data_IF_070180213875
#
_entry.id   IF_070180213875
#
_cell.length_a   1.000
_cell.length_b   1.000
_cell.length_c   1.000
_cell.angle_alpha   90.00
_cell.angle_beta   90.00
_cell.angle_gamma   90.00
#
_symmetry.space_group_name_H-M   'P 1'
#
loop_
_entity.id
_entity.type
_entity.pdbx_description
1 polymer ?
#
# COMPACT_ATOMS: atom_id res chain seq x y z
N UNK A 1 -36.84 12.47 -37.68
CA UNK A 1 -35.96 11.53 -36.97
C UNK A 1 -35.35 11.50 -35.80
N UNK A 2 -35.55 11.75 -35.28
CA UNK A 2 -34.50 12.02 -33.79
C UNK A 2 -33.65 10.34 -33.33
N UNK A 3 -31.93 11.05 -34.17
CA UNK A 3 -30.75 9.42 -33.20
C UNK A 3 -30.53 10.35 -32.34
N UNK A 4 -30.90 9.54 -30.87
CA UNK A 4 -30.24 9.80 -29.59
C UNK A 4 -29.01 8.98 -29.38
N UNK A 5 -27.88 10.16 -29.09
CA UNK A 5 -26.49 9.55 -28.45
C UNK A 5 -26.23 8.62 -28.37
N UNK A 6 -25.15 7.91 -28.59
CA UNK A 6 -23.91 7.18 -27.68
C UNK A 6 -22.56 7.37 -27.61
N UNK A 7 -21.92 8.31 -27.21
CA UNK A 7 -20.36 8.56 -26.88
C UNK A 7 -19.82 6.99 -26.47
N UNK A 8 -19.42 5.97 -26.92
CA UNK A 8 -18.69 5.27 -26.67
C UNK A 8 -17.29 5.69 -26.09
N UNK A 9 -17.15 6.52 -24.82
CA UNK A 9 -15.81 6.48 -24.50
C UNK A 9 -15.92 5.15 -23.03
N UNK A 10 -15.06 4.14 -23.67
CA UNK A 10 -14.09 3.21 -23.06
C UNK A 10 -12.80 3.61 -22.68
N UNK A 11 -12.48 4.51 -22.09
CA UNK A 11 -10.59 4.44 -21.75
C UNK A 11 -10.01 2.73 -21.75
N UNK A 12 -9.08 2.80 -21.97
CA UNK A 12 -8.72 1.17 -21.32
C UNK A 12 -7.58 2.10 -20.92
N UNK A 13 -8.01 2.02 -19.47
CA UNK A 13 -7.65 2.21 -18.28
C UNK A 13 -6.72 1.02 -17.70
N UNK A 14 -6.07 -0.04 -18.34
CA UNK A 14 -5.40 -1.09 -17.87
C UNK A 14 -4.37 -1.20 -17.16
N UNK A 15 -4.51 -1.42 -15.84
CA UNK A 15 -3.18 -2.01 -15.27
C UNK A 15 -2.43 -1.64 -13.98
N UNK A 16 -3.23 -0.94 -12.54
CA UNK A 16 -2.78 -0.72 -11.55
C UNK A 16 -4.01 -0.34 -10.61
N UNK A 17 -5.37 -0.61 -10.69
CA UNK A 17 -6.19 -0.42 -9.78
C UNK A 17 -6.10 -1.00 -8.22
N UNK A 18 -5.50 -0.63 -7.79
CA UNK A 18 -5.60 -1.32 -6.00
C UNK A 18 -7.03 -1.45 -5.84
N UNK A 19 -7.21 -2.73 -5.90
CA UNK A 19 -8.96 -3.28 -5.04
C UNK A 19 -8.82 -3.09 -3.68
N UNK A 20 -9.35 -3.06 -2.95
CA UNK A 20 -9.46 -2.96 -1.01
C UNK A 20 -9.84 -4.46 -1.21
N UNK A 21 -8.66 -5.16 -0.39
CA UNK A 21 -9.69 -7.04 -0.01
C UNK A 21 -9.55 -6.48 1.82
N UNK A 22 -10.55 -7.66 2.18
CA UNK A 22 -11.57 -7.23 3.43
C UNK A 22 -10.04 -7.46 4.46
N UNK A 23 -10.41 -6.53 5.82
CA UNK A 23 -9.51 -6.79 6.90
C UNK A 23 -8.40 -5.99 6.89
N UNK A 24 -8.56 -4.56 6.37
CA UNK A 24 -8.14 -3.51 6.71
C UNK A 24 -8.24 -2.44 8.30
N UNK A 25 -7.31 -2.66 8.98
CA UNK A 25 -7.20 -2.56 10.34
C UNK A 25 -6.45 -2.08 11.12
N UNK A 26 -6.88 -1.37 12.03
CA UNK A 26 -5.71 -1.05 13.29
C UNK A 26 -6.27 -1.15 14.54
N UNK A 27 -5.09 -1.96 15.81
CA UNK A 27 -5.80 -2.65 16.64
C UNK A 27 -4.67 -1.59 18.03
N UNK A 28 -4.57 -1.05 19.19
CA UNK A 28 -4.21 -0.83 19.75
C UNK A 28 -3.75 -2.30 20.83
N UNK A 29 -2.05 -2.35 21.03
CA UNK A 29 -1.69 -3.50 21.53
C UNK A 29 -1.30 -3.16 22.56
N UNK A 30 -1.41 -1.85 23.33
CA UNK A 30 -0.30 -1.34 24.43
C UNK A 30 -0.86 0.01 24.62
N UNK A 31 -0.77 0.89 25.28
CA UNK A 31 -0.60 2.09 25.65
C UNK A 31 0.05 3.56 24.42
N UNK A 32 1.04 2.38 23.91
CA UNK A 32 2.02 3.64 22.56
C UNK A 32 2.19 2.51 21.37
N UNK A 33 1.31 1.23 21.15
CA UNK A 33 1.68 0.22 20.26
C UNK A 33 0.43 0.14 19.38
N UNK A 34 0.53 0.68 18.12
CA UNK A 34 -0.71 0.43 17.37
C UNK A 34 0.09 -0.65 15.82
N UNK A 35 -0.38 -1.71 16.11
CA UNK A 35 -0.87 -2.51 14.68
C UNK A 35 -1.93 -1.98 13.94
N UNK A 36 -1.05 -1.94 12.43
CA UNK A 36 -1.97 -1.29 11.09
C UNK A 36 -1.59 -2.63 10.33
N UNK A 37 -2.58 -2.92 9.62
CA UNK A 37 -3.08 -3.58 8.62
C UNK A 37 -3.79 -2.99 7.47
N UNK A 38 -3.12 -3.39 6.15
CA UNK A 38 -3.54 -2.78 4.96
C UNK A 38 -3.29 -3.55 4.17
N UNK A 39 -4.85 -4.13 3.68
CA UNK A 39 -4.77 -4.99 2.42
C UNK A 39 -5.09 -4.23 1.01
N UNK A 40 -4.53 -5.22 0.06
CA UNK A 40 -4.81 -4.55 -1.38
C UNK A 40 -4.70 -5.93 -2.06
N UNK A 41 -5.01 -5.52 -3.52
CA UNK A 41 -4.75 -6.61 -4.35
C UNK A 41 -4.16 -6.04 -5.42
N UNK A 42 -3.35 -6.38 -6.44
CA UNK A 42 -2.66 -5.97 -7.56
C UNK A 42 -3.52 -6.69 -8.52
N UNK A 43 -4.26 -5.58 -9.44
CA UNK A 43 -4.66 -6.37 -10.69
C UNK A 43 -3.54 -6.29 -11.76
N UNK A 44 -2.80 -7.20 -11.70
CA UNK A 44 -1.19 -7.74 -13.25
C UNK A 44 -1.67 -8.06 -14.00
N UNK A 45 -2.29 -7.31 -15.23
CA UNK A 45 -2.72 -7.72 -16.39
C UNK A 45 -1.50 -8.63 -17.00
N UNK A 46 -0.24 -7.74 -17.05
CA UNK A 46 0.79 -8.58 -17.99
C UNK A 46 2.40 -8.49 -17.35
N UNK A 47 2.28 -7.82 -16.53
CA UNK A 47 3.69 -6.79 -16.23
C UNK A 47 4.74 -6.45 -14.96
N UNK A 48 3.85 -6.89 -13.81
CA UNK A 48 4.50 -6.97 -12.51
C UNK A 48 5.22 -8.26 -12.63
N UNK A 49 6.68 -8.14 -12.08
CA UNK A 49 7.19 -9.67 -12.02
C UNK A 49 7.36 -9.86 -10.61
N UNK A 50 7.85 -8.51 -10.42
CA UNK A 50 8.07 -8.84 -8.76
C UNK A 50 7.57 -7.62 -8.05
N UNK A 51 7.49 -7.86 -6.21
CA UNK A 51 7.34 -7.06 -5.30
C UNK A 51 8.21 -7.15 -4.34
N UNK A 52 9.14 -6.10 -3.44
CA UNK A 52 9.83 -6.33 -2.76
C UNK A 52 9.05 -6.88 -1.01
N UNK A 53 9.54 -7.20 -0.24
CA UNK A 53 9.06 -7.78 1.12
C UNK A 53 8.95 -6.81 2.15
N UNK A 54 10.43 -5.80 2.07
CA UNK A 54 10.49 -4.83 3.24
C UNK A 54 9.74 -3.63 2.81
N UNK A 55 9.53 -3.06 3.82
CA UNK A 55 8.66 -2.33 4.44
C UNK A 55 9.54 -0.72 4.96
N UNK A 56 9.55 0.31 4.54
CA UNK A 56 9.90 1.29 5.58
C UNK A 56 9.44 2.83 6.01
N UNK A 57 9.17 3.53 7.00
CA UNK A 57 8.57 4.86 7.36
C UNK A 57 9.30 6.07 7.06
N UNK A 58 11.07 5.31 6.47
CA UNK A 58 11.77 6.27 5.96
C UNK A 58 11.68 6.53 4.35
N UNK A 59 11.20 5.81 4.11
CA UNK A 59 10.96 5.89 2.28
C UNK A 59 9.92 6.94 1.83
N UNK A 60 10.07 7.44 1.72
CA UNK A 60 9.44 8.79 0.88
C UNK A 60 9.33 8.35 -0.89
N UNK A 61 7.92 9.27 -1.45
CA UNK A 61 7.83 9.06 -3.13
C UNK A 61 9.25 8.99 -3.73
N UNK A 62 9.54 10.13 -3.61
CA UNK A 62 10.72 10.21 -4.79
C UNK A 62 12.25 9.38 -4.51
N UNK A 63 12.00 8.48 -3.17
CA UNK A 63 13.14 7.29 -3.27
C UNK A 63 13.61 6.45 -3.90
N UNK A 64 14.51 6.82 -4.70
CA UNK A 64 14.88 5.37 -5.58
C UNK A 64 15.42 4.49 -5.38
N UNK A 65 14.65 3.51 -3.60
CA UNK A 65 14.59 2.70 -3.46
C UNK A 65 13.89 1.42 -3.56
N UNK A 66 14.20 -0.31 -3.45
CA UNK A 66 13.48 -1.35 -3.02
C UNK A 66 12.80 -2.06 -2.49
N UNK A 67 12.03 -0.98 -1.64
CA UNK A 67 11.04 -0.73 -0.51
C UNK A 67 10.40 -0.29 -0.04
N UNK A 68 8.70 -0.49 0.14
CA UNK A 68 8.07 0.01 0.17
C UNK A 68 7.99 1.24 1.10
N UNK A 69 7.15 1.66 0.78
CA UNK A 69 6.88 3.35 1.45
C UNK A 69 5.50 3.23 2.95
N UNK A 70 5.95 3.49 3.62
CA UNK A 70 5.14 3.59 4.42
C UNK A 70 4.54 4.88 5.45
N UNK A 71 3.74 5.52 5.42
CA UNK A 71 3.31 6.68 7.09
C UNK A 71 2.04 6.16 7.74
N UNK A 72 2.67 6.75 8.79
CA UNK A 72 1.88 6.90 9.71
C UNK A 72 1.56 8.55 10.14
N UNK A 73 0.31 9.04 9.68
CA UNK A 73 0.49 10.48 10.17
C UNK A 73 -0.75 10.68 11.31
N UNK A 74 -0.93 11.52 12.08
CA UNK A 74 -1.85 12.31 12.80
C UNK A 74 -3.10 12.88 11.74
N UNK A 75 -4.26 13.44 12.65
CA UNK A 75 -5.85 13.80 11.51
C UNK A 75 -4.97 15.49 10.81
N UNK A 76 -3.89 15.95 11.33
CA UNK A 76 -3.32 17.00 10.29
C UNK A 76 -2.72 16.73 9.07
N UNK A 77 -1.92 15.45 9.55
CA UNK A 77 -1.34 14.57 8.56
C UNK A 77 0.29 14.99 8.56
N UNK A 78 0.46 15.26 9.95
CA UNK A 78 1.75 15.19 10.30
C UNK A 78 2.21 13.87 10.36
N UNK A 79 3.44 13.75 10.18
CA UNK A 79 4.52 12.25 10.63
C UNK A 79 4.34 12.29 12.52
N UNK A 80 3.40 10.71 12.60
CA UNK A 80 3.85 10.54 13.67
C UNK A 80 5.04 10.28 14.50
N UNK A 81 5.39 11.13 15.68
CA UNK A 81 6.75 10.41 16.77
C UNK A 81 6.48 9.33 16.81
N UNK A 82 7.67 8.40 16.91
CA UNK A 82 8.07 6.96 17.11
C UNK A 82 8.57 6.28 16.09
N UNK A 83 8.65 4.98 16.31
CA UNK A 83 9.88 4.28 15.25
C UNK A 83 7.90 2.94 14.47
N UNK A 84 8.30 2.76 13.45
CA UNK A 84 7.53 1.99 12.81
C UNK A 84 8.85 1.01 11.99
N UNK A 85 7.52 -0.29 12.57
CA UNK A 85 8.00 -1.65 11.66
C UNK A 85 7.28 -2.06 10.73
N UNK A 86 7.43 -2.05 9.65
CA UNK A 86 6.50 -2.87 8.72
C UNK A 86 6.89 -4.22 7.44
N UNK A 87 6.25 -4.55 6.76
CA UNK A 87 6.37 -5.99 6.08
C UNK A 87 5.11 -6.36 5.35
N UNK A 88 5.93 -6.60 4.23
CA UNK A 88 4.69 -6.90 3.26
C UNK A 88 4.34 -8.36 3.44
N UNK A 89 3.38 -9.32 3.40
CA UNK A 89 2.72 -10.51 3.95
C UNK A 89 2.14 -11.21 2.84
N UNK A 90 2.40 -12.10 1.92
CA UNK A 90 1.25 -12.42 0.79
C UNK A 90 1.52 -14.11 0.83
N UNK A 91 0.88 -14.53 0.19
CA UNK A 91 0.83 -16.17 -0.01
C UNK A 91 1.81 -16.81 -1.37
N UNK A 92 1.99 -15.62 -1.99
CA UNK A 92 2.56 -15.66 -3.57
C UNK A 92 4.30 -15.81 -3.05
N UNK A 93 4.68 -17.00 -3.86
CA UNK A 93 6.38 -17.59 -3.84
C UNK A 93 7.07 -16.48 -3.86
N UNK A 94 8.08 -16.59 -2.71
CA UNK A 94 9.22 -15.41 -2.42
C UNK A 94 10.69 -16.27 -3.16
N UNK A 95 11.16 -15.27 -3.88
CA UNK A 95 12.72 -15.91 -4.28
C UNK A 95 13.69 -14.26 -4.17
N UNK A 96 14.44 -14.42 -3.57
CA UNK A 96 15.17 -13.19 -2.77
C UNK A 96 14.63 -12.33 -1.62
N UNK A 97 14.80 -11.56 -1.63
CA UNK A 97 13.89 -10.67 -0.66
C UNK A 97 12.37 -10.05 -1.70
N UNK A 98 11.57 -10.74 -2.27
CA UNK A 98 10.64 -10.27 -3.23
C UNK A 98 9.55 -11.41 -3.60
N UNK A 99 8.17 -11.30 -3.61
CA UNK A 99 7.26 -11.71 -4.23
C UNK A 99 7.33 -11.86 -5.74
N UNK A 100 7.41 -12.84 -6.11
CA UNK A 100 7.39 -13.62 -7.72
C UNK A 100 5.72 -13.34 -7.93
N UNK A 101 5.31 -12.89 -8.92
CA UNK A 101 4.25 -12.32 -8.93
C UNK A 101 4.11 -13.39 -10.68
N UNK A 102 2.93 -14.04 -10.68
CA UNK A 102 2.58 -14.36 -11.68
C UNK A 102 1.65 -13.91 -12.54
N UNK A 103 1.84 -13.64 -14.07
CA UNK A 103 1.01 -12.44 -15.09
C UNK A 103 -0.14 -13.41 -14.80
N UNK A 104 -1.08 -12.13 -15.17
CA UNK A 104 -2.95 -12.17 -15.57
C UNK A 104 -3.63 -12.85 -13.87
N UNK A 105 -2.70 -12.82 -12.64
CA UNK A 105 -3.51 -13.15 -11.52
C UNK A 105 -3.56 -11.78 -11.14
N UNK A 106 -4.50 -11.60 -9.55
CA UNK A 106 -4.62 -10.57 -9.08
C UNK A 106 -4.57 -11.17 -7.39
N UNK A 107 -3.43 -11.27 -6.90
CA UNK A 107 -2.34 -11.47 -5.70
C UNK A 107 -2.93 -10.40 -4.76
N UNK A 108 -3.06 -10.99 -3.80
CA UNK A 108 -3.63 -10.29 -2.15
C UNK A 108 -2.39 -10.16 -1.77
N UNK A 109 -2.04 -8.87 -1.29
CA UNK A 109 -1.53 -8.34 -0.42
C UNK A 109 -1.86 -7.75 1.37
N UNK A 110 -0.79 -7.78 2.55
CA UNK A 110 -1.65 -7.48 3.64
C UNK A 110 -0.08 -6.83 4.05
N UNK A 111 -0.02 -5.26 4.44
CA UNK A 111 0.97 -4.63 4.48
C UNK A 111 1.08 -4.50 5.97
N UNK A 112 1.23 -4.94 6.79
CA UNK A 112 1.60 -5.17 8.72
C UNK A 112 2.74 -4.26 9.09
N UNK A 113 1.74 -3.39 9.79
CA UNK A 113 3.01 -2.23 10.94
C UNK A 113 2.74 -2.17 11.81
N UNK A 114 3.99 -2.27 12.43
CA UNK A 114 4.04 -2.22 13.96
C UNK A 114 4.43 -0.48 14.76
N UNK A 115 3.98 0.01 14.66
CA UNK A 115 4.28 1.71 15.35
C UNK A 115 4.01 1.68 16.94
N UNK A 116 5.11 2.10 17.49
CA UNK A 116 5.37 2.43 18.76
C UNK A 116 5.81 3.82 18.81
N UNK A 117 4.75 4.33 19.34
CA UNK A 117 4.82 5.67 19.56
C UNK A 117 5.72 6.34 20.61
N UNK A 118 6.11 7.56 20.68
CA UNK A 118 7.14 7.97 21.97
C UNK A 118 6.21 8.63 22.90
N UNK A 119 5.31 7.97 22.80
CA UNK A 119 3.87 8.91 23.89
C UNK A 119 2.48 8.14 23.52
N UNK A 120 2.13 7.69 24.71
CA UNK A 120 0.66 6.63 24.79
C UNK A 120 -0.28 7.63 23.92
N UNK A 121 -0.86 6.59 23.25
CA UNK A 121 -1.78 7.12 21.93
C UNK A 121 -3.29 7.56 22.49
N UNK A 122 -3.29 9.15 22.32
CA UNK A 122 -4.37 10.08 22.74
C UNK A 122 -5.12 10.58 21.11
N UNK A 123 -4.79 10.17 19.94
CA UNK A 123 -5.35 11.01 19.41
C UNK A 123 -5.59 10.08 17.96
N UNK A 124 -5.97 9.96 16.80
CA UNK A 124 -6.08 8.88 15.83
C UNK A 124 -5.20 9.20 14.70
N UNK A 125 -4.94 8.33 13.80
CA UNK A 125 -3.42 7.83 13.08
C UNK A 125 -4.34 7.18 12.02
N UNK A 126 -3.48 7.55 11.06
CA UNK A 126 -3.99 7.29 9.47
C UNK A 126 -2.46 6.13 9.30
N UNK A 127 -2.37 5.15 8.15
CA UNK A 127 -1.31 4.31 7.89
C UNK A 127 -2.06 4.52 6.47
N UNK A 128 -1.00 4.48 5.60
CA UNK A 128 -1.20 4.68 3.81
C UNK A 128 0.65 3.84 3.20
N UNK A 129 0.57 4.21 2.39
CA UNK A 129 1.52 3.28 1.17
C UNK A 129 2.21 4.91 0.90
N UNK A 130 3.51 5.35 0.69
CA UNK A 130 4.05 6.31 0.20
C UNK A 130 4.50 5.91 -0.95
N UNK A 131 5.40 4.42 -0.89
CA UNK A 131 5.58 3.84 -2.16
C UNK A 131 5.49 2.84 -2.36
N UNK A 132 5.38 2.23 -3.81
CA UNK A 132 5.57 0.74 -3.94
C UNK A 132 6.14 0.82 -5.46
N UNK A 133 7.48 0.27 -5.08
CA UNK A 133 8.10 -0.23 -5.95
C UNK A 133 7.91 -1.25 -6.62
N UNK A 134 8.51 -1.41 -7.59
CA UNK A 134 8.19 -3.11 -8.53
C UNK A 134 8.68 -3.64 -9.33
N UNK A 135 9.22 -4.56 -9.82
CA UNK A 135 10.11 -5.03 -11.09
C UNK A 135 9.16 -5.62 -12.23
N UNK A 136 10.02 -5.26 -13.06
CA UNK A 136 8.98 -5.67 -15.04
C UNK A 136 10.41 -5.49 -15.20
N UNK A 137 10.36 -7.18 -15.95
CA UNK A 137 11.29 -7.67 -17.34
C UNK A 137 12.75 -7.56 -16.63
N UNK A 138 12.84 -7.35 -15.11
CA UNK A 138 14.24 -7.24 -14.65
C UNK A 138 14.54 -5.57 -14.50
N UNK A 139 13.67 -4.73 -14.64
CA UNK A 139 13.88 -3.17 -14.41
C UNK A 139 13.10 -2.66 -13.54
N UNK A 140 13.66 -2.34 -12.22
CA UNK A 140 12.71 -1.65 -11.35
C UNK A 140 12.07 -0.26 -11.73
N UNK A 141 10.69 -0.34 -11.23
CA UNK A 141 10.02 1.03 -11.15
C UNK A 141 9.35 1.57 -9.96
N UNK A 142 7.97 1.98 -10.14
CA UNK A 142 7.04 2.25 -9.13
C UNK A 142 5.63 2.73 -9.08
N UNK A 143 4.67 2.79 -8.80
CA UNK A 143 3.48 2.93 -9.02
C UNK A 143 2.95 4.49 -9.10
N UNK A 144 2.75 5.29 -9.51
CA UNK A 144 2.99 6.75 -9.81
C UNK A 144 1.85 7.47 -8.41
N UNK A 145 2.46 8.71 -8.19
CA UNK A 145 1.53 9.18 -7.38
C UNK A 145 0.15 9.20 -7.21
N UNK A 146 -0.83 9.20 -8.15
CA UNK A 146 -2.29 9.19 -8.37
C UNK A 146 -2.70 8.05 -7.98
N UNK A 147 -1.80 6.71 -8.60
CA UNK A 147 -2.43 5.71 -8.09
C UNK A 147 -2.22 4.76 -7.10
N UNK A 148 -1.18 5.50 -6.17
CA UNK A 148 -0.48 5.34 -4.68
C UNK A 148 -2.18 6.15 -3.68
N UNK A 149 -2.63 7.25 -3.77
CA UNK A 149 -3.61 7.60 -3.71
C UNK A 149 -5.26 6.88 -3.36
N UNK A 150 -5.12 6.04 -4.50
CA UNK A 150 -6.40 5.03 -4.45
C UNK A 150 -5.96 3.56 -3.81
N UNK A 151 -4.60 3.76 -3.19
CA UNK A 151 -4.82 2.50 -1.91
C UNK A 151 -5.33 2.90 -1.13
N UNK A 152 -5.76 1.52 -0.04
CA UNK A 152 -6.80 2.59 1.25
C UNK A 152 -6.05 3.01 2.30
N UNK A 153 -6.11 3.91 2.47
CA UNK A 153 -5.69 4.42 4.20
C UNK A 153 -6.31 3.92 5.07
N UNK A 154 -5.75 3.59 6.41
CA UNK A 154 -6.05 2.57 7.53
C UNK A 154 -6.12 3.32 8.62
N UNK A 155 -7.08 3.88 9.19
CA UNK A 155 -7.79 4.47 10.25
C UNK A 155 -7.52 3.76 11.91
N UNK A 156 -6.73 4.45 12.85
CA UNK A 156 -6.92 4.16 14.29
C UNK A 156 -7.34 5.11 14.55
N UNK A 157 -8.65 4.63 15.13
CA UNK A 157 -9.39 5.72 15.97
C UNK A 157 -9.50 5.54 17.45
N UNK A 158 -8.78 6.17 18.27
CA UNK A 158 -9.53 6.13 19.61
C UNK A 158 -10.85 6.64 20.11
N UNK A 159 -11.12 5.43 21.19
CA UNK A 159 -12.27 5.42 21.36
C UNK A 159 -12.53 6.02 22.69
#
# INVERSE_FOLDING_TARGET
>A
MKYTYTTLAILLFCGLLPQSAAASGATLVGDNVVVFTLDFAINNPLYINELPIAASSEVGYTDVVDTIGVAITDNTGTKAKGTTKAILLSTEPIVGTHYKLTASTSPKFTLLMITTFDEPVTADYHARITKLPYWMDGHRTSVHQNQLDEFPTVTFAVK
#
